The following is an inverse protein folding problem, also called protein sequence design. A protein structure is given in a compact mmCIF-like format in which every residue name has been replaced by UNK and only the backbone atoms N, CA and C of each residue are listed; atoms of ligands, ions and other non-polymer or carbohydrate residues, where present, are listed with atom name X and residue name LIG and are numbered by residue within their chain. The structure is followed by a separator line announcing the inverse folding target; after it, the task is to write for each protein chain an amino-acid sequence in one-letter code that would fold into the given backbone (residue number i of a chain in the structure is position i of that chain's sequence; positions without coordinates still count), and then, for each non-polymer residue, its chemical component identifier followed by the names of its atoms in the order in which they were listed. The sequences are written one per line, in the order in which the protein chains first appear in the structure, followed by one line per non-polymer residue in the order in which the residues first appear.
data_IF_956989887333
#
_entry.id   IF_956989887333
#
_cell.length_a   1.000
_cell.length_b   1.000
_cell.length_c   1.000
_cell.angle_alpha   90.00
_cell.angle_beta   90.00
_cell.angle_gamma   90.00
#
_symmetry.space_group_name_H-M   'P 1'
#
loop_
_entity.id
_entity.type
_entity.pdbx_description
1 polymer ?
#
# COMPACT_ATOMS: atom_id res chain seq x y z
N UNK A 1 21.25 9.32 -2.76
CA UNK A 1 20.76 10.27 -3.52
C UNK A 1 19.40 10.64 -2.85
N UNK A 2 19.61 11.72 -3.01
CA UNK A 2 18.12 12.46 -2.23
C UNK A 2 16.91 12.46 -2.82
N UNK A 3 16.75 12.26 -4.21
CA UNK A 3 16.02 12.34 -4.64
C UNK A 3 15.34 10.72 -4.78
N UNK A 4 16.09 9.63 -4.35
CA UNK A 4 15.75 8.48 -3.99
C UNK A 4 15.19 8.25 -2.63
N UNK A 5 16.59 8.55 -1.64
CA UNK A 5 15.66 8.86 -0.26
C UNK A 5 14.34 9.66 -0.32
N UNK A 6 13.35 10.81 -0.74
CA UNK A 6 12.29 11.29 -0.75
C UNK A 6 11.65 10.57 -1.14
N UNK A 7 11.66 9.68 -2.46
CA UNK A 7 10.53 8.75 -3.04
C UNK A 7 10.34 7.44 -1.54
N UNK A 8 11.68 7.18 -1.52
CA UNK A 8 11.48 5.65 -0.02
C UNK A 8 10.80 6.18 0.73
N UNK A 9 11.07 7.61 1.23
CA UNK A 9 10.21 8.35 1.96
C UNK A 9 8.52 8.34 2.04
N UNK A 10 8.30 8.72 1.26
CA UNK A 10 6.53 8.69 0.67
C UNK A 10 6.33 7.07 0.09
N UNK A 11 7.08 6.45 -0.40
CA UNK A 11 6.73 5.03 -0.29
C UNK A 11 6.26 4.64 1.18
N UNK A 12 6.97 5.09 2.16
CA UNK A 12 6.84 4.50 3.40
C UNK A 12 5.61 4.86 3.85
N UNK A 13 5.56 5.87 3.58
CA UNK A 13 4.43 6.89 4.34
C UNK A 13 2.87 6.26 3.46
N UNK A 14 2.83 6.01 1.92
CA UNK A 14 1.73 5.07 1.69
C UNK A 14 1.60 4.13 2.33
N UNK A 15 2.56 3.24 2.47
CA UNK A 15 2.47 2.10 3.10
C UNK A 15 1.73 2.14 4.38
N UNK A 16 2.52 3.25 5.10
CA UNK A 16 1.85 3.09 6.26
C UNK A 16 0.11 3.30 6.81
N UNK A 17 -0.08 4.24 5.66
CA UNK A 17 -1.47 4.49 5.38
C UNK A 17 -2.37 3.79 5.28
N UNK A 18 -2.23 2.89 4.37
CA UNK A 18 -2.69 1.70 3.78
C UNK A 18 -2.75 0.97 4.85
N UNK A 19 -1.99 0.39 5.72
CA UNK A 19 -1.77 -0.48 7.09
C UNK A 19 -3.19 0.13 7.98
N UNK A 20 -3.04 1.33 8.12
CA UNK A 20 -3.40 2.33 9.13
C UNK A 20 -4.98 1.92 8.88
N UNK A 21 -5.82 1.85 7.37
CA UNK A 21 -6.83 2.30 7.03
C UNK A 21 -7.68 0.84 7.35
N UNK A 22 -6.63 -0.34 6.98
CA UNK A 22 -6.93 -1.61 6.51
C UNK A 22 -7.30 -1.88 7.96
N UNK A 23 -6.28 -1.35 8.91
CA UNK A 23 -6.31 -1.73 10.38
C UNK A 23 -7.52 -1.68 11.36
N UNK A 24 -8.38 0.10 11.07
CA UNK A 24 -9.81 0.06 11.18
C UNK A 24 -11.07 -0.77 10.93
N UNK A 25 -10.73 -1.84 9.85
CA UNK A 25 -11.69 -2.75 9.48
C UNK A 25 -11.03 -4.74 10.06
N UNK A 26 -10.44 -4.32 11.00
CA UNK A 26 -9.93 -5.65 11.55
C UNK A 26 -8.53 -6.30 10.69
N UNK A 27 -8.51 -5.56 9.47
CA UNK A 27 -7.41 -5.98 8.36
C UNK A 27 -5.45 -5.95 9.10
N UNK A 28 -5.72 -6.82 9.04
CA UNK A 28 -4.08 -7.13 9.96
C UNK A 28 -3.21 -8.06 9.10
N UNK A 29 -2.08 -7.44 8.65
CA UNK A 29 -1.19 -8.47 7.90
C UNK A 29 0.38 -9.01 8.79
N UNK A 30 0.58 -10.00 8.50
CA UNK A 30 1.64 -10.31 9.47
C UNK A 30 2.82 -9.51 9.11
N UNK A 31 3.51 -8.50 9.82
CA UNK A 31 5.45 -7.83 9.55
C UNK A 31 6.00 -8.32 8.46
N UNK A 32 6.50 -8.02 7.38
CA UNK A 32 7.28 -8.59 6.58
C UNK A 32 7.50 -8.07 4.87
N UNK A 33 8.15 -8.60 4.36
CA UNK A 33 8.61 -7.60 2.79
C UNK A 33 6.78 -7.52 1.92
N UNK A 34 6.33 -8.83 2.43
CA UNK A 34 5.03 -9.56 1.51
C UNK A 34 3.68 -8.81 1.94
N UNK A 35 3.95 -8.25 3.39
CA UNK A 35 2.64 -7.85 4.40
C UNK A 35 1.90 -6.76 3.70
N UNK A 36 2.11 -6.27 2.63
CA UNK A 36 1.89 -5.25 1.82
C UNK A 36 0.97 -5.51 0.42
N UNK A 37 1.35 -6.45 -0.21
CA UNK A 37 1.17 -7.03 -1.06
C UNK A 37 -0.06 -7.93 -0.88
N UNK A 38 -0.06 -8.82 0.28
CA UNK A 38 -1.34 -9.78 0.67
C UNK A 38 -2.44 -8.67 1.15
N UNK A 39 -2.38 -7.21 1.63
CA UNK A 39 -2.64 -6.63 1.94
C UNK A 39 -3.82 -5.82 0.57
N UNK A 40 -3.40 -5.34 -0.27
CA UNK A 40 -3.69 -5.06 -1.34
C UNK A 40 -4.40 -6.35 -2.12
N UNK A 41 -4.07 -7.55 -1.90
CA UNK A 41 -4.31 -8.67 -2.68
C UNK A 41 -6.05 -9.29 -1.41
N UNK A 42 -6.50 -8.78 -0.27
CA UNK A 42 -7.62 -8.24 0.66
C UNK A 42 -8.50 -7.08 -0.35
N UNK A 43 -7.43 -6.42 -0.90
CA UNK A 43 -8.49 -4.74 -0.85
C UNK A 43 -9.25 -5.58 -2.62
N UNK A 44 -8.01 -6.43 -3.30
CA UNK A 44 -9.12 -6.70 -4.78
C UNK A 44 -9.64 -7.36 -4.80
N UNK A 45 -10.12 -8.23 -3.59
CA UNK A 45 -11.10 -9.40 -3.41
C UNK A 45 -12.57 -8.75 -3.06
N UNK A 46 -13.47 -8.68 -3.92
CA UNK A 46 -14.90 -8.10 -4.09
C UNK A 46 -15.67 -9.19 -3.06
N UNK A 47 -14.68 -10.32 -3.10
CA UNK A 47 -16.29 -10.78 -1.73
C UNK A 47 -15.82 -10.89 -0.67
N UNK A 48 -14.66 -10.29 -0.18
CA UNK A 48 -14.19 -10.04 1.29
C UNK A 48 -15.36 -8.41 1.95
N UNK A 49 -16.08 -9.18 3.01
CA UNK A 49 -17.29 -8.49 3.03
C UNK A 49 -16.68 -7.02 4.44
N UNK A 50 -15.18 -7.35 4.89
CA UNK A 50 -14.75 -6.72 5.99
C UNK A 50 -14.85 -5.45 5.34
N UNK A 51 -14.32 -5.02 4.33
CA UNK A 51 -14.11 -3.84 4.04
C UNK A 51 -14.90 -3.13 2.89
N UNK A 52 -15.49 -1.79 4.06
CA UNK A 52 -17.22 -1.12 2.92
C UNK A 52 -16.15 -0.34 1.19
N UNK A 53 -17.04 -0.38 0.89
CA UNK A 53 -16.69 -0.29 -1.00
C UNK A 53 -15.74 1.37 -0.98
N UNK A 54 -16.49 2.26 -0.13
CA UNK A 54 -15.30 3.57 -0.09
C UNK A 54 -14.31 3.58 0.43
N UNK A 55 -14.17 2.49 1.50
CA UNK A 55 -12.45 2.15 1.84
C UNK A 55 -11.88 1.68 1.24
N UNK A 56 -12.51 0.49 0.49
CA UNK A 56 -11.79 -0.30 -0.37
C UNK A 56 -11.13 0.72 -1.97
N UNK A 57 -11.94 1.60 -1.92
CA UNK A 57 -11.76 2.55 -3.09
C UNK A 57 -10.67 3.40 -2.63
N UNK A 58 -10.49 3.60 -1.55
CA UNK A 58 -9.39 4.68 -1.26
C UNK A 58 -8.16 3.86 -0.83
N UNK A 59 -8.59 2.73 -0.60
CA UNK A 59 -6.77 1.57 -0.45
C UNK A 59 -6.82 1.32 -1.74
N UNK A 60 -7.50 1.56 -2.64
CA UNK A 60 -6.96 0.90 -4.04
C UNK A 60 -6.09 2.27 -4.72
N UNK A 61 -6.49 3.73 -4.19
CA UNK A 61 -5.86 4.69 -5.02
C UNK A 61 -4.29 5.08 -4.08
N UNK A 62 -4.71 4.20 -2.88
CA UNK A 62 -3.03 4.37 -2.75
C UNK A 62 -2.20 3.27 -2.97
N UNK A 63 -2.63 1.76 -3.13
CA UNK A 63 -2.21 1.11 -3.88
C UNK A 63 -1.12 1.61 -5.16
N UNK A 64 -2.15 2.10 -6.14
CA UNK A 64 -1.59 2.72 -7.30
C UNK A 64 -0.41 3.56 -6.85
N UNK A 65 -0.55 4.38 -5.90
CA UNK A 65 0.54 5.25 -5.81
C UNK A 65 2.25 4.57 -5.09
N UNK A 66 1.56 3.73 -4.40
CA UNK A 66 2.80 3.14 -3.99
C UNK A 66 3.55 2.60 -4.97
N UNK A 67 2.90 1.62 -6.15
CA UNK A 67 3.13 0.83 -7.16
C UNK A 67 4.04 1.92 -8.25
N UNK A 68 3.64 3.06 -8.18
CA UNK A 68 4.23 4.33 -8.82
C UNK A 68 5.53 4.76 -8.59
N UNK A 69 5.46 4.78 -7.05
CA UNK A 69 6.82 5.18 -6.28
C UNK A 69 7.23 4.31 -6.28
N UNK A 70 7.46 2.62 -6.48
CA UNK A 70 7.95 1.65 -6.23
C UNK A 70 8.99 1.56 -7.69
N UNK A 71 7.94 2.22 -8.98
CA UNK A 71 8.42 1.99 -10.32
C UNK A 71 9.77 3.01 -10.55
N UNK A 72 9.75 4.76 -9.92
CA UNK A 72 10.01 5.54 -9.81
C UNK A 72 11.68 5.07 -8.92
N UNK A 73 11.52 4.45 -8.04
CA UNK A 73 12.35 4.38 -7.39
C UNK A 73 13.45 2.93 -7.83
N UNK A 74 12.97 1.84 -8.69
CA UNK A 74 13.43 0.94 -9.44
C UNK A 74 14.13 1.65 -10.70
N UNK A 75 13.73 2.90 -11.33
CA UNK A 75 14.21 3.74 -12.36
C UNK A 75 15.69 4.69 -11.74
N UNK A 76 15.62 4.42 -10.67
CA UNK A 76 16.88 5.60 -9.97
C UNK A 76 17.68 4.98 -9.65
N UNK A 77 17.72 3.33 -9.74
CA UNK A 77 18.89 2.59 -9.59
C UNK A 77 19.21 1.71 -10.81
N UNK A 78 19.04 2.30 -11.80
CA UNK A 78 19.56 1.99 -13.11
C UNK A 78 20.66 2.56 -13.68
#
# INVERSE_FOLDING_TARGET
HRTRHLLIRQQTSVINAIRAHLAEFGIVAPVGRNSVEQLLGVVADANDKRLPEVARACVAALGVRMRNLKAQILELDV
#
